data_IF_282271600808
#
_entry.id   IF_282271600808
#
_cell.length_a   1.000
_cell.length_b   1.000
_cell.length_c   1.000
_cell.angle_alpha   90.00
_cell.angle_beta   90.00
_cell.angle_gamma   90.00
#
_symmetry.space_group_name_H-M   'P 1'
#
loop_
_entity.id
_entity.type
_entity.pdbx_description
1 polymer ?
#
# COMPACT_ATOMS: atom_id res chain seq x y z
N UNK A 1 -4.15 1.21 -27.67
CA UNK A 1 -5.44 0.70 -28.55
C UNK A 1 -6.79 1.61 -28.17
N UNK A 2 -7.80 1.58 -29.36
CA UNK A 2 -8.60 2.92 -28.95
C UNK A 2 -9.70 1.87 -27.94
N UNK A 3 -10.32 2.78 -26.81
CA UNK A 3 -11.19 2.36 -25.41
C UNK A 3 -12.28 1.74 -26.03
N UNK A 4 -12.70 1.98 -26.94
CA UNK A 4 -14.11 1.07 -27.80
C UNK A 4 -13.60 -0.17 -28.19
N UNK A 5 -12.37 -1.05 -28.07
CA UNK A 5 -12.22 -2.27 -28.34
C UNK A 5 -12.19 -2.56 -26.98
N UNK A 6 -11.91 -1.69 -25.77
CA UNK A 6 -11.82 -2.33 -24.13
C UNK A 6 -12.94 -3.15 -23.67
N UNK A 7 -12.96 -3.94 -23.11
CA UNK A 7 -14.27 -4.35 -22.13
C UNK A 7 -13.64 -5.09 -20.61
N UNK A 8 -14.39 -4.30 -20.25
CA UNK A 8 -13.79 -4.61 -18.10
C UNK A 8 -15.00 -5.27 -17.69
N UNK A 9 -14.92 -6.72 -17.50
CA UNK A 9 -15.67 -7.42 -16.78
C UNK A 9 -15.26 -7.14 -15.14
N UNK A 10 -16.60 -6.64 -14.61
CA UNK A 10 -16.56 -6.95 -12.56
C UNK A 10 -17.93 -7.70 -12.63
N UNK A 11 -17.40 -8.63 -11.52
CA UNK A 11 -18.60 -9.69 -10.96
C UNK A 11 -19.45 -9.02 -10.08
N UNK A 12 -18.78 -7.85 -9.48
CA UNK A 12 -19.80 -6.90 -8.73
C UNK A 12 -20.20 -5.74 -9.30
N UNK A 13 -21.00 -4.86 -8.67
CA UNK A 13 -21.38 -3.91 -8.89
C UNK A 13 -20.55 -2.30 -8.86
N UNK A 14 -19.33 -2.62 -8.05
CA UNK A 14 -18.24 -2.03 -8.26
C UNK A 14 -17.07 -1.87 -8.62
N UNK A 15 -15.93 -1.20 -9.43
CA UNK A 15 -15.23 -1.52 -10.01
C UNK A 15 -14.05 -1.17 -8.31
N UNK A 16 -12.39 -1.69 -8.74
CA UNK A 16 -11.66 -1.52 -7.83
C UNK A 16 -11.33 -2.70 -6.95
N UNK A 17 -12.00 -3.87 -6.97
CA UNK A 17 -11.84 -5.02 -6.28
C UNK A 17 -11.39 -4.69 -4.56
N UNK A 18 -9.87 -5.14 -4.43
CA UNK A 18 -9.73 -4.91 -2.46
C UNK A 18 -10.01 -3.11 -2.69
N UNK A 19 -9.61 -2.33 -3.63
CA UNK A 19 -9.36 -0.86 -3.28
C UNK A 19 -11.02 -0.34 -3.63
N UNK A 20 -11.86 -1.38 -3.64
CA UNK A 20 -13.51 -0.39 -3.13
C UNK A 20 -13.73 -0.05 -1.84
N UNK A 21 -14.85 0.62 -1.73
CA UNK A 21 -15.13 1.36 -0.72
C UNK A 21 -16.68 2.44 -0.81
N UNK A 22 -16.85 2.80 0.01
CA UNK A 22 -18.78 2.99 -0.09
C UNK A 22 -18.45 4.65 0.64
N UNK A 23 -19.74 5.53 0.14
CA UNK A 23 -19.82 6.24 1.03
C UNK A 23 -21.26 6.28 1.85
N UNK A 24 -21.33 6.28 3.09
CA UNK A 24 -22.62 5.95 3.86
C UNK A 24 -22.96 7.19 4.69
N UNK A 25 -24.05 8.04 4.42
CA UNK A 25 -23.80 9.30 4.76
C UNK A 25 -24.25 9.19 6.25
N UNK A 26 -24.32 8.10 6.83
CA UNK A 26 -23.90 8.17 8.61
C UNK A 26 -22.91 8.10 9.01
N UNK A 27 -21.92 7.30 8.22
CA UNK A 27 -20.88 6.69 8.45
C UNK A 27 -19.65 7.41 7.89
N UNK A 28 -20.12 8.18 6.79
CA UNK A 28 -18.25 8.96 6.00
C UNK A 28 -18.31 8.08 5.17
N UNK A 29 -17.48 7.91 4.40
CA UNK A 29 -16.22 6.86 3.92
C UNK A 29 -15.91 5.57 4.28
N UNK A 30 -16.13 4.75 3.84
CA UNK A 30 -15.85 3.27 4.23
C UNK A 30 -14.68 2.54 3.66
N UNK A 31 -13.65 2.42 3.57
CA UNK A 31 -12.94 1.10 3.43
C UNK A 31 -12.47 -0.25 4.36
N UNK A 32 -11.92 -1.20 3.54
CA UNK A 32 -11.81 -2.46 3.43
C UNK A 32 -10.55 -2.44 4.81
N UNK A 33 -10.27 -1.14 5.05
CA UNK A 33 -8.49 -1.34 6.03
C UNK A 33 -8.08 -0.33 5.45
N UNK A 34 -6.99 -0.06 6.23
CA UNK A 34 -5.53 1.18 6.06
C UNK A 34 -5.19 0.87 5.03
N UNK A 35 -5.19 2.19 4.23
CA UNK A 35 -4.73 2.26 2.69
C UNK A 35 -3.44 3.64 2.27
N UNK A 36 -2.87 3.20 3.19
CA UNK A 36 -1.35 3.88 3.70
C UNK A 36 -0.72 4.02 2.24
N UNK A 37 -0.51 5.54 1.26
CA UNK A 37 0.39 5.84 0.12
C UNK A 37 2.00 6.63 0.78
N UNK A 38 2.42 6.46 -0.84
CA UNK A 38 3.78 7.37 -0.13
C UNK A 38 4.16 8.60 -1.65
N UNK A 39 5.16 9.23 -1.28
CA UNK A 39 5.14 9.94 -2.37
C UNK A 39 6.33 8.88 -3.53
N UNK A 40 6.71 8.20 -3.26
CA UNK A 40 7.72 7.23 -4.56
C UNK A 40 7.04 6.06 -4.60
N UNK A 41 5.52 6.12 -5.00
CA UNK A 41 4.94 5.17 -5.98
C UNK A 41 5.13 6.27 -7.45
N UNK A 42 5.86 5.71 -7.90
CA UNK A 42 6.20 6.85 -8.90
C UNK A 42 5.26 5.75 -10.55
N UNK A 43 5.50 4.87 -10.75
CA UNK A 43 4.14 4.03 -11.51
C UNK A 43 2.91 4.56 -11.47
N UNK A 44 2.54 4.53 -10.15
CA UNK A 44 1.30 5.18 -9.58
C UNK A 44 1.09 6.17 -9.85
N UNK A 45 1.84 7.34 -9.82
CA UNK A 45 1.52 8.79 -9.96
C UNK A 45 1.71 9.35 -11.00
N UNK A 46 2.77 8.57 -12.00
CA UNK A 46 2.72 8.71 -13.74
C UNK A 46 1.74 8.24 -14.30
N UNK A 47 0.96 7.87 -13.73
CA UNK A 47 -0.50 6.92 -14.38
C UNK A 47 -1.50 7.81 -13.90
N UNK A 48 -1.41 8.43 -12.15
CA UNK A 48 -2.46 9.27 -11.51
C UNK A 48 -2.09 10.91 -12.25
N UNK A 49 -1.02 11.33 -12.97
CA UNK A 49 -1.00 12.68 -13.45
C UNK A 49 -1.88 12.45 -14.60
N UNK A 50 -1.73 11.88 -15.19
CA UNK A 50 -2.88 12.32 -16.36
C UNK A 50 -4.40 11.69 -16.37
N UNK A 51 -4.61 11.55 -15.00
CA UNK A 51 -6.37 11.27 -14.80
C UNK A 51 -6.70 12.43 -14.02
N UNK A 52 -7.83 13.10 -14.56
CA UNK A 52 -8.40 14.42 -14.46
C UNK A 52 -9.11 14.09 -12.43
N UNK A 53 -8.74 15.51 -12.05
CA UNK A 53 -9.96 15.06 -10.54
C UNK A 53 -11.38 15.74 -10.93
N UNK A 54 -12.19 14.60 -10.41
CA UNK A 54 -13.55 14.76 -10.43
C UNK A 54 -14.12 16.03 -9.69
N UNK A 55 -12.80 16.60 -8.42
CA UNK A 55 -13.61 17.72 -8.17
C UNK A 55 -13.47 19.07 -8.26
N UNK A 56 -12.08 19.20 -9.19
CA UNK A 56 -10.97 20.17 -9.17
C UNK A 56 -11.13 19.81 -10.57
N UNK A 57 -12.02 20.99 -11.19
CA UNK A 57 -11.38 21.44 -12.92
C UNK A 57 -9.85 21.36 -13.37
N UNK A 58 -9.33 20.78 -14.31
CA UNK A 58 -8.06 21.21 -14.79
C UNK A 58 -6.81 21.08 -13.87
N UNK A 59 -7.45 20.09 -12.66
CA UNK A 59 -5.83 19.49 -12.26
C UNK A 59 -6.09 18.10 -12.48
N UNK A 60 -5.21 17.08 -12.06
CA UNK A 60 -4.56 15.85 -11.74
C UNK A 60 -5.30 15.18 -10.37
N UNK A 61 -5.57 13.89 -10.44
CA UNK A 61 -5.51 13.16 -9.33
C UNK A 61 -4.17 13.51 -8.40
N UNK A 62 -3.00 13.08 -9.62
CA UNK A 62 -2.16 13.70 -8.50
C UNK A 62 -1.80 14.97 -7.87
N UNK A 63 -2.16 16.33 -8.26
CA UNK A 63 -1.95 17.36 -7.79
C UNK A 63 -2.88 17.56 -6.49
N UNK A 64 -4.22 16.99 -7.00
CA UNK A 64 -4.83 16.92 -5.42
C UNK A 64 -4.56 16.38 -4.47
N UNK A 65 -4.13 15.10 -4.67
CA UNK A 65 -3.34 14.10 -3.56
C UNK A 65 -1.86 15.01 -2.69
N UNK A 66 -1.08 15.86 -3.50
CA UNK A 66 0.45 16.60 -3.23
C UNK A 66 -0.39 17.53 -2.42
N UNK A 67 -1.45 18.75 -3.02
CA UNK A 67 -1.38 19.51 -1.96
C UNK A 67 -2.65 19.24 -0.95
N UNK A 68 -3.07 18.48 -0.75
CA UNK A 68 -3.66 17.58 0.36
C UNK A 68 -2.57 17.32 1.54
N UNK A 69 -1.63 16.38 0.87
CA UNK A 69 -0.53 16.16 2.07
C UNK A 69 0.42 16.75 2.25
N UNK A 70 0.58 17.88 1.59
CA UNK A 70 1.29 19.41 1.27
C UNK A 70 0.54 20.48 2.88
N UNK A 71 -0.55 20.17 2.68
CA UNK A 71 -1.53 21.62 3.58
C UNK A 71 -1.75 20.43 4.91
N UNK A 72 -2.57 19.47 4.94
CA UNK A 72 -2.41 18.70 5.97
C UNK A 72 -1.51 17.65 6.31
N UNK A 73 -0.42 17.35 6.87
CA UNK A 73 0.65 16.42 7.44
C UNK A 73 0.23 15.40 7.69
N UNK A 74 0.00 14.53 7.53
CA UNK A 74 -0.15 13.57 8.71
C UNK A 74 0.51 13.11 9.43
N UNK A 75 0.07 13.04 10.75
CA UNK A 75 0.65 13.36 12.17
C UNK A 75 -0.22 12.81 13.48
N UNK A 76 -0.04 11.37 13.56
CA UNK A 76 -0.47 10.84 14.08
C UNK A 76 0.55 9.16 15.22
N UNK A 77 0.31 9.75 16.71
CA UNK A 77 1.65 8.57 16.87
C UNK A 77 0.65 7.18 17.25
N UNK A 78 1.42 6.05 17.01
CA UNK A 78 0.79 4.87 16.42
C UNK A 78 1.13 4.40 18.06
N UNK A 79 -0.54 4.08 18.46
CA UNK A 79 -0.23 3.00 19.59
C UNK A 79 -0.68 1.32 19.43
N UNK A 80 1.07 1.13 19.48
CA UNK A 80 1.41 -0.47 19.34
C UNK A 80 1.04 -1.15 20.39
N UNK A 81 0.52 -1.91 20.31
CA UNK A 81 -0.04 -3.00 21.50
C UNK A 81 0.45 -4.81 21.29
N UNK A 82 0.90 -5.02 22.35
CA UNK A 82 1.06 -6.36 22.56
C UNK A 82 0.61 -7.72 23.52
N UNK A 83 0.45 -8.93 23.10
CA UNK A 83 -0.08 -9.54 24.21
C UNK A 83 -1.93 -9.31 24.45
N UNK A 84 -2.28 -9.25 22.97
CA UNK A 84 -3.98 -9.13 23.22
C UNK A 84 -4.22 -7.65 23.46
N UNK A 85 -3.51 -6.53 22.96
CA UNK A 85 -4.19 -5.24 23.22
C UNK A 85 -3.52 -4.86 24.16
N UNK A 86 -2.46 -5.35 25.36
CA UNK A 86 -1.46 -4.39 26.42
C UNK A 86 -0.90 -3.43 25.66
N UNK A 87 -1.29 -1.83 25.61
CA UNK A 87 -0.28 -1.01 25.76
C UNK A 87 1.34 -1.21 25.45
N UNK A 88 2.21 -1.21 24.28
CA UNK A 88 3.76 -1.92 24.23
C UNK A 88 4.34 -0.45 24.83
N UNK A 89 4.18 0.44 25.31
CA UNK A 89 4.42 1.55 25.15
C UNK A 89 5.76 2.21 24.67
N UNK A 90 5.97 1.98 23.92
CA UNK A 90 7.33 2.37 22.65
C UNK A 90 7.21 3.63 22.47
N UNK A 91 6.70 4.79 23.08
CA UNK A 91 7.06 5.64 23.57
C UNK A 91 7.63 6.24 21.88
N UNK A 92 7.48 6.12 21.07
CA UNK A 92 7.86 6.57 19.68
C UNK A 92 9.10 5.94 19.47
N UNK A 93 9.69 4.60 20.05
CA UNK A 93 11.40 4.55 20.13
C UNK A 93 11.47 3.15 19.19
N UNK A 94 12.51 2.45 18.64
CA UNK A 94 12.43 1.37 18.01
C UNK A 94 13.01 0.47 18.93
N UNK A 95 14.30 1.10 19.85
CA UNK A 95 15.05 -0.20 21.30
C UNK A 95 15.43 -1.20 20.11
N UNK A 96 16.11 -0.80 19.42
CA UNK A 96 16.77 -1.99 18.89
C UNK A 96 18.26 -1.62 18.91
N UNK A 97 18.71 -3.42 19.70
CA UNK A 97 20.19 -3.25 20.24
C UNK A 97 21.26 -3.15 18.92
N UNK A 98 22.38 -2.09 19.24
CA UNK A 98 23.69 -2.30 18.51
C UNK A 98 23.77 -3.64 17.32
N UNK A 99 23.65 -4.87 18.12
CA UNK A 99 23.65 -6.13 17.98
C UNK A 99 22.63 -6.40 16.54
N UNK A 100 21.27 -6.06 16.72
CA UNK A 100 19.98 -5.89 16.06
C UNK A 100 20.46 -4.83 14.93
N UNK A 101 20.71 -3.81 15.31
CA UNK A 101 21.41 -2.89 13.72
C UNK A 101 22.39 -3.54 12.81
N UNK A 102 23.51 -3.42 13.62
CA UNK A 102 24.54 -5.19 13.04
C UNK A 102 23.64 -6.00 11.91
N UNK A 103 22.87 -6.81 12.82
CA UNK A 103 22.12 -8.08 11.77
C UNK A 103 21.37 -7.00 11.06
N UNK A 104 20.42 -6.03 10.89
CA UNK A 104 19.24 -5.20 9.57
C UNK A 104 20.57 -5.09 9.08
N UNK A 105 21.57 -4.77 8.63
CA UNK A 105 22.68 -4.12 7.86
C UNK A 105 23.34 -5.38 7.47
N UNK A 106 23.58 -6.24 8.03
CA UNK A 106 24.24 -8.00 7.35
C UNK A 106 23.42 -8.11 6.64
N UNK A 107 21.43 -8.46 6.94
CA UNK A 107 20.87 -8.61 5.76
C UNK A 107 20.95 -7.87 4.70
N UNK A 108 20.90 -6.28 4.53
CA UNK A 108 20.96 -5.39 3.34
C UNK A 108 22.16 -5.83 2.65
N UNK A 109 23.16 -6.28 3.05
CA UNK A 109 24.73 -6.76 2.66
C UNK A 109 24.41 -8.01 1.80
N UNK A 110 23.87 -8.76 2.42
CA UNK A 110 24.13 -9.93 2.01
C UNK A 110 22.72 -10.37 0.36
N UNK A 111 23.69 -10.98 -0.30
CA UNK A 111 23.29 -11.66 -1.90
C UNK A 111 22.13 -11.64 -1.69
N UNK A 112 21.26 -11.67 -2.92
CA UNK A 112 19.63 -12.23 -3.04
C UNK A 112 19.68 -13.75 -3.03
N UNK A 113 20.64 -14.45 -3.88
CA UNK A 113 20.75 -15.80 -3.95
C UNK A 113 21.26 -16.49 -2.62
N UNK A 114 21.40 -15.78 -1.38
CA UNK A 114 22.13 -16.34 0.05
C UNK A 114 21.14 -16.55 0.47
N UNK A 115 19.48 -15.83 0.17
CA UNK A 115 18.57 -15.49 1.03
C UNK A 115 16.88 -16.30 0.42
N UNK A 116 17.13 -16.90 -0.64
CA UNK A 116 16.10 -17.65 -1.32
C UNK A 116 15.24 -18.82 -0.72
N UNK A 117 16.08 -19.67 0.31
CA UNK A 117 15.67 -20.36 1.05
C UNK A 117 15.44 -20.04 2.60
N UNK A 118 15.71 -18.81 2.83
CA UNK A 118 16.00 -18.62 4.43
C UNK A 118 14.84 -17.58 4.67
N UNK A 119 14.04 -18.01 5.92
CA UNK A 119 13.52 -17.24 6.51
C UNK A 119 13.86 -16.13 7.46
N UNK A 120 12.76 -15.05 7.99
CA UNK A 120 13.48 -14.16 8.88
C UNK A 120 13.97 -14.51 9.95
N UNK A 121 13.86 -15.97 10.56
CA UNK A 121 14.22 -16.09 11.68
C UNK A 121 15.34 -16.96 11.66
N UNK A 122 15.93 -17.35 10.44
CA UNK A 122 17.32 -17.93 10.34
C UNK A 122 18.26 -16.63 9.90
N UNK A 123 17.83 -15.32 10.02
CA UNK A 123 18.82 -14.03 9.98
C UNK A 123 18.60 -13.59 10.99
N UNK A 124 18.01 -13.01 11.92
CA UNK A 124 17.60 -12.58 12.79
C UNK A 124 18.36 -13.80 14.47
N UNK A 125 18.65 -12.84 14.93
CA UNK A 125 18.03 -13.20 16.82
C UNK A 125 17.11 -12.56 17.69
N UNK A 126 16.80 -13.40 18.21
CA UNK A 126 15.55 -13.04 19.46
C UNK A 126 15.72 -11.03 19.98
N UNK A 127 16.89 -10.35 20.05
CA UNK A 127 17.02 -9.06 20.15
C UNK A 127 16.63 -8.45 18.81
N UNK A 128 16.51 -8.55 17.53
CA UNK A 128 15.60 -8.34 16.63
C UNK A 128 14.32 -8.03 17.01
N UNK A 129 13.86 -9.65 17.12
CA UNK A 129 12.10 -9.71 17.72
C UNK A 129 11.28 -9.12 18.98
N UNK A 130 12.57 -9.16 19.71
CA UNK A 130 12.15 -8.18 21.11
C UNK A 130 11.96 -6.93 20.87
N UNK A 131 12.32 -6.58 19.83
CA UNK A 131 12.63 -4.45 19.69
C UNK A 131 11.34 -4.27 19.70
N UNK A 132 10.73 -3.00 19.39
CA UNK A 132 9.52 -1.68 19.47
C UNK A 132 9.99 -1.80 17.64
N UNK A 133 11.02 -2.20 17.04
CA UNK A 133 11.40 -1.76 15.49
C UNK A 133 10.27 -2.81 15.01
N UNK A 134 10.68 -4.09 15.47
CA UNK A 134 9.97 -5.21 15.38
C UNK A 134 8.47 -5.02 15.17
N UNK A 135 8.26 -4.66 16.06
CA UNK A 135 6.84 -4.69 16.49
C UNK A 135 6.33 -3.84 15.13
N UNK A 136 6.70 -2.23 15.31
CA UNK A 136 5.99 -1.75 13.61
C UNK A 136 6.08 -2.28 12.93
N UNK A 137 7.39 -2.71 12.39
CA UNK A 137 7.98 -3.48 10.98
C UNK A 137 6.87 -4.01 11.13
N UNK A 138 6.46 -5.30 11.70
CA UNK A 138 5.76 -6.75 11.67
C UNK A 138 3.84 -5.94 11.23
N UNK A 139 3.48 -5.24 11.75
CA UNK A 139 2.25 -4.34 12.38
C UNK A 139 2.17 -3.64 10.62
N UNK A 140 2.91 -2.93 10.34
CA UNK A 140 3.02 -1.73 9.11
C UNK A 140 2.71 -2.77 7.76
N UNK A 141 3.96 -3.58 7.35
CA UNK A 141 4.13 -4.35 6.38
C UNK A 141 3.78 -5.93 6.56
N UNK A 142 2.69 -6.19 7.28
CA UNK A 142 2.54 -7.51 7.42
C UNK A 142 3.63 -8.76 7.48
N UNK A 143 4.74 -8.76 8.14
CA UNK A 143 5.36 -9.77 8.26
C UNK A 143 5.57 -10.73 9.46
N UNK A 144 5.55 -11.52 9.28
CA UNK A 144 5.68 -12.64 10.05
C UNK A 144 6.88 -13.45 9.76
N UNK A 145 7.55 -13.77 11.42
CA UNK A 145 9.19 -14.64 11.70
C UNK A 145 9.74 -15.49 11.01
N UNK A 146 8.29 -16.22 9.95
CA UNK A 146 8.59 -17.41 9.08
C UNK A 146 8.70 -17.17 7.35
N UNK A 147 8.16 -15.88 7.24
CA UNK A 147 8.21 -14.97 5.90
C UNK A 147 9.48 -15.04 5.24
N UNK A 148 9.43 -14.94 3.77
CA UNK A 148 11.06 -14.80 3.14
C UNK A 148 12.01 -13.66 3.79
N UNK A 149 13.03 -13.97 4.18
CA UNK A 149 14.12 -12.82 4.27
C UNK A 149 14.65 -12.42 3.28
N UNK A 150 14.27 -12.65 2.18
CA UNK A 150 14.61 -11.42 0.59
C UNK A 150 13.53 -11.04 0.45
N UNK A 151 12.17 -11.41 0.67
CA UNK A 151 11.24 -10.25 0.88
C UNK A 151 11.58 -9.01 1.64
N UNK A 152 11.87 -9.47 3.20
CA UNK A 152 12.29 -8.61 3.63
C UNK A 152 13.07 -7.37 3.72
N UNK A 153 14.14 -8.14 3.06
CA UNK A 153 15.44 -7.35 2.44
C UNK A 153 14.74 -6.30 1.26
N UNK A 154 13.97 -6.63 0.45
CA UNK A 154 13.81 -6.01 -0.59
C UNK A 154 12.72 -4.83 -0.55
N UNK A 155 11.72 -5.17 0.92
CA UNK A 155 10.92 -3.92 1.67
C UNK A 155 12.05 -3.25 2.60
N UNK A 156 12.85 -3.59 2.95
CA UNK A 156 13.96 -3.03 3.24
C UNK A 156 14.44 -1.81 2.76
N UNK A 157 14.74 -2.11 1.42
CA UNK A 157 15.22 -0.74 0.14
C UNK A 157 14.39 -0.38 -0.23
N UNK A 158 12.79 -0.67 -0.74
CA UNK A 158 11.83 0.08 -0.57
C UNK A 158 11.63 1.11 0.45
N UNK A 159 11.64 1.13 1.90
CA UNK A 159 11.07 1.54 2.37
C UNK A 159 12.28 2.34 3.33
N UNK A 160 13.32 2.11 3.49
CA UNK A 160 14.19 2.58 4.18
C UNK A 160 14.18 4.22 4.71
N UNK A 161 13.61 4.82 3.92
CA UNK A 161 13.64 6.63 3.82
C UNK A 161 12.65 6.59 4.44
N UNK A 162 11.22 5.99 5.01
CA UNK A 162 10.42 6.07 5.72
C UNK A 162 10.22 5.39 7.09
N UNK A 163 11.56 4.36 7.55
CA UNK A 163 11.75 3.91 9.13
C UNK A 163 11.84 4.83 9.73
N UNK A 164 11.86 6.09 10.10
CA UNK A 164 12.06 7.06 11.05
C UNK A 164 10.12 7.52 11.46
N UNK A 165 9.96 7.86 10.35
CA UNK A 165 8.21 8.51 10.42
C UNK A 165 7.29 7.05 10.51
N UNK A 166 7.89 5.80 10.70
CA UNK A 166 6.83 4.40 11.26
C UNK A 166 6.09 4.95 12.36
N UNK A 167 6.77 5.60 13.51
CA UNK A 167 6.10 5.35 15.28
C UNK A 167 4.97 6.53 15.03
N UNK A 168 4.88 7.49 13.70
CA UNK A 168 4.08 8.76 13.86
C UNK A 168 3.45 9.10 12.83
N UNK A 169 3.82 8.09 11.93
CA UNK A 169 2.89 8.27 10.33
C UNK A 169 3.15 9.50 9.95
N UNK A 170 4.24 9.88 10.27
CA UNK A 170 4.68 11.25 9.16
C UNK A 170 5.40 10.93 7.74
N UNK A 171 6.02 9.48 7.49
CA UNK A 171 6.47 9.13 6.27
C UNK A 171 5.36 8.90 5.66
N UNK A 172 3.98 8.59 6.16
CA UNK A 172 2.99 8.42 5.30
C UNK A 172 1.86 9.35 4.66
N UNK A 173 1.10 8.80 3.21
CA UNK A 173 0.23 9.88 3.14
C UNK A 173 -0.96 9.10 2.70
N UNK A 174 -2.17 9.55 2.68
CA UNK A 174 -3.50 9.59 2.48
C UNK A 174 -4.10 9.74 1.26
N UNK A 175 -5.16 9.56 0.68
CA UNK A 175 -6.00 10.05 0.20
C UNK A 175 -7.11 11.02 0.54
N UNK A 176 -7.46 11.74 0.02
CA UNK A 176 -8.95 12.89 0.47
C UNK A 176 -10.23 11.90 1.08
N UNK A 177 -10.07 10.82 0.57
CA UNK A 177 -11.33 9.88 1.05
C UNK A 177 -10.85 8.61 0.97
N UNK A 178 -11.85 7.63 0.73
CA UNK A 178 -11.24 6.07 0.44
C UNK A 178 -10.67 6.11 -0.78
N UNK A 179 -9.97 4.85 -1.06
CA UNK A 179 -10.02 4.85 -2.70
C UNK A 179 -10.13 4.60 -3.57
N UNK A 180 -11.46 4.02 -3.41
CA UNK A 180 -12.50 4.15 -4.62
C UNK A 180 -12.81 5.58 -4.78
N UNK A 181 -13.45 6.22 -3.99
CA UNK A 181 -13.46 7.98 -4.17
C UNK A 181 -12.34 8.53 -4.72
N UNK A 182 -11.24 8.42 -4.45
CA UNK A 182 -10.06 9.34 -4.33
C UNK A 182 -9.35 8.64 -5.67
N UNK A 183 -9.21 7.54 -6.17
CA UNK A 183 -8.45 6.84 -7.56
C UNK A 183 -9.18 5.90 -8.39
N UNK A 184 -10.33 5.15 -8.22
CA UNK A 184 -10.73 4.22 -8.53
C UNK A 184 -11.93 5.02 -9.80
N UNK A 185 -12.58 5.35 -9.00
CA UNK A 185 -13.71 6.43 -9.57
C UNK A 185 -13.23 7.62 -10.61
N UNK A 186 -12.26 8.22 -10.20
CA UNK A 186 -11.82 9.36 -11.30
C UNK A 186 -11.02 8.34 -12.23
N UNK A 187 -10.31 7.11 -12.27
CA UNK A 187 -9.91 6.80 -13.07
C UNK A 187 -10.58 5.57 -14.15
N UNK A 188 -12.22 4.58 -13.60
CA UNK A 188 -12.46 4.62 -14.18
C UNK A 188 -13.80 5.81 -14.87
N UNK A 189 -13.93 6.91 -15.01
CA UNK A 189 -14.72 7.89 -15.48
C UNK A 189 -13.83 8.72 -16.84
N UNK A 190 -12.44 8.48 -16.28
CA UNK A 190 -11.08 8.54 -17.02
C UNK A 190 -11.30 7.66 -18.13
N UNK A 191 -11.25 6.40 -18.53
CA UNK A 191 -11.74 5.17 -19.01
C UNK A 191 -13.00 5.12 -20.20
N UNK A 192 -13.92 5.75 -19.72
CA UNK A 192 -15.63 5.84 -19.76
C UNK A 192 -15.44 6.63 -20.88
N UNK A 193 -14.69 7.85 -20.61
CA UNK A 193 -14.31 8.96 -21.37
C UNK A 193 -13.78 8.70 -22.63
N UNK A 194 -13.00 7.96 -22.43
CA UNK A 194 -11.86 7.39 -23.84
C UNK A 194 -12.96 6.01 -24.38
N UNK A 195 -13.51 5.81 -24.38
CA UNK A 195 -14.94 4.53 -24.64
C UNK A 195 -14.43 3.40 -24.27
N UNK A 196 -14.00 3.41 -23.31
CA UNK A 196 -13.91 1.87 -22.36
C UNK A 196 -15.32 1.19 -21.70
N UNK A 197 -15.21 0.05 -22.02
CA UNK A 197 -16.78 0.09 -21.42
C UNK A 197 -16.95 -1.32 -20.37
N UNK A 198 -17.64 -0.72 -19.19
CA UNK A 198 -17.32 -1.69 -17.79
C UNK A 198 -19.02 -2.39 -18.09
N UNK A 199 -18.55 -3.88 -17.80
CA UNK A 199 -19.79 -4.68 -17.57
C UNK A 199 -19.93 -5.12 -16.00
N UNK A 200 -20.55 -4.27 -15.60
CA UNK A 200 -20.34 -4.91 -13.92
C UNK A 200 -21.40 -5.93 -13.97
N UNK A 201 -22.31 -6.72 -12.62
CA UNK A 201 -22.51 -8.11 -12.45
C UNK A 201 -22.48 -8.53 -13.35
N UNK A 202 -21.11 -9.26 -14.03
CA UNK A 202 -20.32 -9.51 -15.01
C UNK A 202 -19.10 -10.89 -14.58
N UNK A 203 -20.21 -11.87 -13.94
CA UNK A 203 -18.51 -13.21 -13.80
C UNK A 203 -18.13 -13.83 -14.74
N UNK A 204 -16.62 -13.80 -15.04
CA UNK A 204 -16.08 -14.89 -15.84
C UNK A 204 -15.60 -16.22 -15.26
N UNK A 205 -16.90 -16.94 -15.85
CA UNK A 205 -16.45 -18.75 -15.16
C UNK A 205 -15.28 -19.37 -15.84
N UNK A 206 -14.76 -18.79 -17.22
CA UNK A 206 -14.21 -19.45 -18.06
C UNK A 206 -12.88 -18.40 -18.82
N UNK A 207 -11.77 -19.08 -18.26
CA UNK A 207 -10.56 -17.77 -18.53
C UNK A 207 -9.88 -18.47 -19.93
N UNK A 208 -10.15 -19.52 -20.56
CA UNK A 208 -9.39 -20.66 -21.17
C UNK A 208 -9.77 -19.60 -22.88
N UNK A 209 -8.37 -18.99 -22.40
CA UNK A 209 -8.00 -18.42 -24.37
C UNK A 209 -8.06 -19.01 -25.19
N UNK A 210 -8.55 -19.61 -26.04
CA UNK A 210 -7.90 -20.51 -27.29
C UNK A 210 -7.36 -19.43 -28.26
N UNK A 211 -6.14 -19.47 -28.34
CA UNK A 211 -5.90 -19.08 -29.88
C UNK A 211 -6.14 -19.14 -30.51
N UNK A 212 -7.30 -19.19 -31.38
CA UNK A 212 -7.11 -20.19 -32.96
C UNK A 212 -5.67 -19.47 -33.85
N UNK A 213 -5.02 -20.98 -33.71
CA UNK A 213 -4.04 -20.35 -34.76
C UNK A 213 -4.59 -19.90 -36.58
N UNK A 214 -4.35 -18.63 -36.68
CA UNK A 214 -5.17 -18.44 -38.09
C UNK A 214 -3.63 -18.36 -38.96
#
# INVERSE_FOLDING_TARGET
MPGKNIHILEAMDIAGGACDGIFDPSRGYVMRGGREMENHFECLWDLFRSIPSIETPGVSVLDEYYWLNKEDPNYSLCRATKERGKDAHTDGKFNLSQKGCMEIMKLFMTKDEDLYDKTIEDVFDDEVFDSTFWLYWRTMFAFENWHSALEMKLYFQRFIHHISGLPDFSALKFTKYNQYESLILPMQKYLEEAGVEFQFNTEVTNCLLYTSDA
#
